data_IF_791594019231
#
_entry.id   IF_791594019231
#
_cell.length_a   1.000
_cell.length_b   1.000
_cell.length_c   1.000
_cell.angle_alpha   90.00
_cell.angle_beta   90.00
_cell.angle_gamma   90.00
#
_symmetry.space_group_name_H-M   'P 1'
#
loop_
_entity.id
_entity.type
_entity.pdbx_description
1 polymer ?
#
# COMPACT_ATOMS: atom_id res chain seq x y z
N UNK A 1 17.28 -7.02 -4.11
CA UNK A 1 17.56 -6.71 -2.55
C UNK A 1 17.65 -5.69 -1.62
N UNK A 2 18.50 -5.06 -1.96
CA UNK A 2 19.07 -3.30 -1.75
C UNK A 2 17.96 -2.26 -1.34
N UNK A 3 17.50 -2.23 -2.44
CA UNK A 3 15.74 -1.34 -2.39
C UNK A 3 14.42 -1.63 -1.71
N UNK A 4 14.73 -2.43 -1.09
CA UNK A 4 13.64 -3.33 -0.61
C UNK A 4 14.05 -2.95 0.98
N UNK A 5 15.24 -3.34 1.18
CA UNK A 5 15.94 -2.94 3.15
C UNK A 5 15.97 -1.51 3.06
N UNK A 6 16.25 -0.71 1.69
CA UNK A 6 16.46 0.76 1.59
C UNK A 6 14.84 1.31 2.12
N UNK A 7 13.88 1.00 1.75
CA UNK A 7 12.62 1.66 1.81
C UNK A 7 12.20 1.04 3.17
N UNK A 8 12.53 -0.45 3.57
CA UNK A 8 11.79 -0.64 4.83
C UNK A 8 12.25 0.03 6.10
N UNK A 9 13.85 0.41 6.11
CA UNK A 9 14.83 1.26 6.20
C UNK A 9 14.51 3.12 6.79
N UNK A 10 13.78 3.51 5.96
CA UNK A 10 13.65 4.69 5.36
C UNK A 10 11.98 4.59 5.96
N UNK A 11 11.17 3.64 5.72
CA UNK A 11 9.79 3.87 6.41
C UNK A 11 10.19 3.42 7.61
N UNK A 12 10.61 2.83 8.50
CA UNK A 12 11.30 2.63 10.30
C UNK A 12 11.22 4.02 10.60
N UNK A 13 11.83 4.81 9.94
CA UNK A 13 12.24 6.74 10.56
C UNK A 13 11.44 7.12 9.94
N UNK A 14 10.45 6.74 9.41
CA UNK A 14 9.53 7.64 9.37
C UNK A 14 8.35 7.74 10.21
N UNK A 15 8.17 6.05 10.88
CA UNK A 15 6.86 5.84 11.30
C UNK A 15 7.26 6.07 12.98
N UNK A 16 8.27 6.45 13.48
CA UNK A 16 8.81 7.04 14.79
C UNK A 16 7.79 7.74 15.34
N UNK A 17 7.62 7.62 16.69
CA UNK A 17 6.31 8.21 17.76
C UNK A 17 6.52 9.84 17.62
N UNK A 18 8.07 10.27 17.84
CA UNK A 18 8.33 11.37 17.56
C UNK A 18 8.52 12.54 16.81
N UNK A 19 8.04 11.91 15.94
CA UNK A 19 8.19 12.41 14.17
C UNK A 19 7.13 12.74 13.58
N UNK A 20 6.65 13.87 12.88
CA UNK A 20 5.15 13.40 11.89
C UNK A 20 6.31 12.36 10.27
N UNK A 21 5.03 11.35 10.17
CA UNK A 21 5.55 10.47 9.12
C UNK A 21 5.72 11.35 7.90
N UNK A 22 7.30 11.50 7.34
CA UNK A 22 7.70 11.98 6.16
C UNK A 22 8.54 11.22 5.38
N UNK A 23 8.30 10.32 4.09
CA UNK A 23 9.30 9.96 3.34
C UNK A 23 9.70 10.66 2.87
N UNK A 24 10.70 11.23 2.87
CA UNK A 24 11.94 12.29 1.89
C UNK A 24 11.49 11.50 0.16
N UNK A 25 11.29 12.43 -0.67
CA UNK A 25 11.63 12.05 -2.18
C UNK A 25 12.70 12.06 -2.45
N UNK A 26 13.72 11.08 -1.79
CA UNK A 26 14.76 11.39 -2.16
C UNK A 26 14.09 9.85 -3.10
N UNK A 27 15.06 9.09 -4.32
CA UNK A 27 14.51 8.35 -5.41
C UNK A 27 14.48 7.08 -4.36
N UNK A 28 12.62 6.21 -4.81
CA UNK A 28 12.84 5.24 -4.00
C UNK A 28 12.70 4.17 -5.12
N UNK A 29 13.95 4.06 -5.83
CA UNK A 29 13.05 3.06 -7.01
C UNK A 29 12.51 1.68 -7.11
N UNK A 30 11.85 1.28 -6.09
CA UNK A 30 11.33 0.25 -5.52
C UNK A 30 9.72 0.87 -5.95
N UNK A 31 9.25 1.43 -5.09
CA UNK A 31 7.71 2.89 -5.26
C UNK A 31 7.50 3.41 -6.83
N UNK A 32 8.73 3.27 -7.34
CA UNK A 32 8.69 4.35 -8.87
C UNK A 32 7.86 2.68 -9.79
N UNK A 33 8.46 1.67 -9.09
CA UNK A 33 8.25 0.65 -10.08
C UNK A 33 7.02 -0.18 -9.46
N UNK A 34 6.67 0.36 -8.30
CA UNK A 34 5.12 -0.42 -8.31
C UNK A 34 4.08 0.36 -8.11
N UNK A 35 4.76 1.45 -8.38
CA UNK A 35 3.65 3.28 -8.99
C UNK A 35 2.50 3.04 -7.66
N UNK A 36 3.20 3.24 -6.21
CA UNK A 36 2.90 3.56 -5.54
C UNK A 36 3.61 5.17 -4.53
N UNK A 37 3.20 6.04 -4.31
CA UNK A 37 3.36 7.40 -3.93
C UNK A 37 3.75 7.15 -2.73
N UNK A 38 4.58 7.77 -1.96
CA UNK A 38 5.38 7.88 -0.64
C UNK A 38 4.29 7.87 0.32
N UNK A 39 3.62 8.96 0.11
CA UNK A 39 2.12 8.85 1.27
C UNK A 39 1.70 7.93 0.93
N UNK A 40 1.14 6.97 -0.14
CA UNK A 40 0.07 5.71 0.13
C UNK A 40 0.78 4.83 0.65
N UNK A 41 2.25 5.08 0.48
CA UNK A 41 2.93 3.71 0.93
C UNK A 41 2.95 3.53 2.26
N UNK A 42 3.48 4.86 3.33
CA UNK A 42 3.27 5.18 4.56
C UNK A 42 2.03 5.19 4.98
N UNK A 43 0.99 5.49 4.12
CA UNK A 43 -0.55 5.19 4.94
C UNK A 43 -0.59 3.78 4.64
N UNK A 44 -0.26 2.91 4.07
CA UNK A 44 -0.47 1.67 3.71
C UNK A 44 -0.05 0.42 4.66
N UNK A 45 1.18 1.38 4.72
CA UNK A 45 2.22 0.61 5.98
C UNK A 45 2.17 0.85 7.67
N UNK A 46 1.50 2.04 7.62
CA UNK A 46 1.01 2.72 9.18
C UNK A 46 -0.36 1.88 9.18
N UNK A 47 -1.27 2.08 8.48
CA UNK A 47 -2.83 2.12 8.65
C UNK A 47 -3.46 0.65 7.96
N UNK A 48 -2.57 -0.62 7.19
CA UNK A 48 -2.93 -1.55 6.53
C UNK A 48 -4.31 -2.09 6.85
N UNK A 49 -4.64 -2.23 8.17
CA UNK A 49 -5.52 -3.28 8.76
C UNK A 49 -6.68 -2.01 9.27
N UNK A 50 -6.73 -1.18 8.85
CA UNK A 50 -7.74 0.07 9.06
C UNK A 50 -8.58 0.59 8.00
N UNK A 51 -7.39 0.55 7.05
CA UNK A 51 -7.81 0.65 5.54
C UNK A 51 -8.70 -0.54 4.36
N UNK A 52 -8.07 -1.85 4.71
CA UNK A 52 -8.41 -3.04 4.27
C UNK A 52 -9.32 -4.13 5.14
N UNK A 53 -10.38 -4.38 5.15
CA UNK A 53 -11.09 -5.20 5.83
C UNK A 53 -11.44 -6.53 5.11
N UNK A 54 -10.35 -6.97 4.13
CA UNK A 54 -10.70 -8.04 3.35
C UNK A 54 -9.41 -8.20 2.19
N UNK A 55 -10.04 -8.54 0.98
CA UNK A 55 -8.68 -8.73 -0.22
C UNK A 55 -8.46 -7.49 -0.29
N UNK A 56 -7.18 -7.40 -0.95
CA UNK A 56 -6.57 -6.64 -1.60
C UNK A 56 -5.92 -6.62 -2.64
N UNK A 57 -5.80 -6.20 -3.74
CA UNK A 57 -4.95 -6.15 -4.98
C UNK A 57 -5.46 -5.09 -5.91
N UNK A 58 -5.04 -5.86 -7.17
CA UNK A 58 -5.34 -5.24 -8.74
C UNK A 58 -6.94 -5.64 -8.88
N UNK A 59 -7.67 -4.61 -9.49
CA UNK A 59 -9.05 -4.61 -9.38
C UNK A 59 -9.34 -5.93 -10.83
N UNK A 60 -8.74 -5.92 -11.08
CA UNK A 60 -9.23 -7.84 -12.03
C UNK A 60 -9.18 -8.81 -10.83
N UNK A 61 -7.33 -9.11 -10.30
CA UNK A 61 -7.73 -9.71 -9.50
C UNK A 61 -8.45 -10.45 -8.12
N UNK A 62 -9.39 -8.77 -7.45
CA UNK A 62 -10.58 -9.12 -6.47
C UNK A 62 -11.44 -9.31 -7.63
N UNK A 63 -11.50 -8.97 -8.86
CA UNK A 63 -13.01 -8.88 -9.72
C UNK A 63 -12.72 -11.00 -9.42
N UNK A 64 -11.62 -11.32 -9.94
CA UNK A 64 -11.68 -13.05 -10.28
C UNK A 64 -11.70 -13.69 -8.47
N UNK A 65 -11.56 -13.51 -7.15
CA UNK A 65 -11.58 -13.44 -6.45
C UNK A 65 -13.12 -13.36 -5.71
N UNK A 66 -13.66 -12.76 -6.46
CA UNK A 66 -14.61 -12.15 -5.77
C UNK A 66 -16.21 -13.17 -6.71
N UNK A 67 -15.69 -13.46 -8.08
CA UNK A 67 -16.15 -14.41 -8.62
C UNK A 67 -16.24 -15.87 -7.98
N UNK A 68 -14.80 -16.51 -7.82
CA UNK A 68 -14.93 -17.73 -7.07
C UNK A 68 -15.18 -17.94 -6.11
N UNK A 69 -15.27 -16.90 -4.94
CA UNK A 69 -15.77 -17.03 -3.78
C UNK A 69 -17.66 -17.09 -3.43
N UNK A 70 -17.82 -16.37 -4.88
CA UNK A 70 -20.30 -16.43 -5.02
C UNK A 70 -20.10 -15.08 -4.17
N UNK A 71 -19.29 -13.97 -3.83
CA UNK A 71 -19.39 -13.13 -3.53
C UNK A 71 -19.93 -11.64 -4.26
N UNK A 72 -21.38 -11.21 -3.76
CA UNK A 72 -21.70 -10.26 -4.84
C UNK A 72 -21.10 -8.46 -4.32
N UNK A 73 -20.46 -8.75 -3.63
CA UNK A 73 -19.67 -7.32 -3.07
C UNK A 73 -17.87 -7.13 -3.36
N UNK A 74 -18.19 -6.63 -3.77
CA UNK A 74 -16.43 -6.10 -3.85
C UNK A 74 -16.11 -5.12 -2.88
N UNK A 75 -16.09 -5.13 -1.54
CA UNK A 75 -15.63 -4.54 -0.59
C UNK A 75 -13.78 -4.45 -1.12
N UNK A 76 -13.45 -3.55 -0.73
CA UNK A 76 -12.31 -2.48 -0.44
C UNK A 76 -11.68 -2.07 -1.93
N UNK A 77 -12.38 -2.17 -2.99
CA UNK A 77 -11.88 -2.03 -4.43
C UNK A 77 -11.28 -0.48 -4.96
N UNK A 78 -12.41 0.62 -3.84
CA UNK A 78 -12.03 1.87 -4.24
C UNK A 78 -10.88 2.36 -3.41
N UNK A 79 -10.86 1.69 -2.20
CA UNK A 79 -9.53 1.54 -1.52
C UNK A 79 -8.27 1.82 -2.20
N UNK A 80 -8.20 0.40 -2.88
CA UNK A 80 -7.12 -0.59 -3.82
C UNK A 80 -6.77 0.35 -4.97
N UNK A 81 -8.17 0.85 -5.47
CA UNK A 81 -7.55 2.04 -6.87
C UNK A 81 -6.73 3.32 -6.31
N UNK A 82 -7.72 3.86 -4.80
CA UNK A 82 -6.64 4.95 -4.31
C UNK A 82 -5.38 4.80 -3.59
N UNK A 83 -4.83 3.47 -3.09
CA UNK A 83 -3.97 3.53 -2.27
C UNK A 83 -2.71 2.43 -3.38
N UNK A 84 -3.32 2.01 -4.16
CA UNK A 84 -2.25 1.15 -5.07
C UNK A 84 -1.79 1.47 -6.57
N UNK A 85 -2.05 2.73 -6.79
CA UNK A 85 -2.41 3.42 -8.08
C UNK A 85 -1.14 4.70 -8.13
#
# INVERSE_FOLDING_TARGET
LKSYLELVELTGRCIREDKRGYIESTHLPLLERVNISSENWLKLTTQFTRVFHGAVGRPISQASYCENLNRKRRSNISNCEKLLA
#
